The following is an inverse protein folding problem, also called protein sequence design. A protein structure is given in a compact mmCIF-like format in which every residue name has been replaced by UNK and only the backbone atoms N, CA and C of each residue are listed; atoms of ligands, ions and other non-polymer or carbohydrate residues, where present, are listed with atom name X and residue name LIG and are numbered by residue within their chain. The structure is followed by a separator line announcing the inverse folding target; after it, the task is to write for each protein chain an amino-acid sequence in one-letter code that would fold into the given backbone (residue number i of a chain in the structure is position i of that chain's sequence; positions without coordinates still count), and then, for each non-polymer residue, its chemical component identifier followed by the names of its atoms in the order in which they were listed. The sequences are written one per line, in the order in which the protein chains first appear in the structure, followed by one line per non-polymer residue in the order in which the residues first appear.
data_IF_885080406179
#
_entry.id   IF_885080406179
#
_cell.length_a   1.000
_cell.length_b   1.000
_cell.length_c   1.000
_cell.angle_alpha   90.00
_cell.angle_beta   90.00
_cell.angle_gamma   90.00
#
_symmetry.space_group_name_H-M   'P 1'
#
loop_
_entity.id
_entity.type
_entity.pdbx_description
1 polymer ?
#
# COMPACT_ATOMS: atom_id res chain seq x y z
N UNK A 1 0.33 -11.54 19.45
CA UNK A 1 -0.96 -10.75 19.14
C UNK A 1 -1.81 -12.08 17.93
N UNK A 2 -2.46 -12.32 18.67
CA UNK A 2 -3.27 -13.34 17.81
C UNK A 2 -3.54 -13.12 16.32
N UNK A 3 -3.89 -14.03 14.99
CA UNK A 3 -4.23 -13.71 13.46
C UNK A 3 -5.65 -12.54 13.63
N UNK A 4 -6.38 -13.14 14.54
CA UNK A 4 -7.83 -12.52 14.80
C UNK A 4 -7.92 -11.22 15.52
N UNK A 5 -7.19 -10.75 16.20
CA UNK A 5 -6.31 -9.18 16.41
C UNK A 5 -5.70 -8.68 15.39
N UNK A 6 -5.39 -9.18 15.01
CA UNK A 6 -4.55 -8.55 13.43
C UNK A 6 -5.98 -8.11 12.32
N UNK A 7 -6.68 -9.34 12.16
CA UNK A 7 -8.03 -9.10 10.97
C UNK A 7 -8.67 -8.08 11.63
N UNK A 8 -9.18 -8.27 12.91
CA UNK A 8 -9.68 -6.94 13.34
C UNK A 8 -9.49 -5.54 13.19
N UNK A 9 -7.94 -5.56 13.55
CA UNK A 9 -7.64 -4.05 13.46
C UNK A 9 -7.42 -4.00 11.94
N UNK A 10 -7.18 -4.80 10.55
CA UNK A 10 -7.11 -4.39 9.23
C UNK A 10 -8.80 -4.31 8.95
N UNK A 11 -10.00 -5.15 9.47
CA UNK A 11 -11.07 -4.54 9.27
C UNK A 11 -11.51 -3.14 9.68
N UNK A 12 -11.31 -2.97 11.11
CA UNK A 12 -11.16 -1.51 11.67
C UNK A 12 -10.73 -0.31 10.34
N UNK A 13 -9.35 -0.14 10.15
CA UNK A 13 -8.66 0.46 9.22
C UNK A 13 -9.69 0.57 8.51
N UNK A 14 -10.25 -0.91 7.42
CA UNK A 14 -10.74 -0.95 5.78
C UNK A 14 -12.27 0.47 5.90
N UNK A 15 -13.02 -0.43 7.62
CA UNK A 15 -14.39 0.56 7.72
C UNK A 15 -13.93 2.31 7.81
N UNK A 16 -12.98 2.62 8.79
CA UNK A 16 -12.90 3.70 9.23
C UNK A 16 -12.34 4.58 8.37
N UNK A 17 -11.69 4.07 7.27
CA UNK A 17 -11.38 5.62 5.82
C UNK A 17 -12.25 4.64 4.88
N UNK A 18 -14.15 4.44 4.69
CA UNK A 18 -14.27 4.19 3.28
C UNK A 18 -13.69 3.00 2.51
N UNK A 19 -12.89 1.77 2.67
CA UNK A 19 -11.95 1.28 1.41
C UNK A 19 -12.87 0.28 1.48
N UNK A 20 -13.15 0.26 0.47
CA UNK A 20 -14.20 -1.29 -0.10
C UNK A 20 -13.34 -2.78 0.34
N UNK A 21 -14.08 -3.69 0.57
CA UNK A 21 -13.19 -5.13 0.90
C UNK A 21 -12.59 -5.84 -0.30
N UNK A 22 -13.46 -5.54 -1.75
CA UNK A 22 -12.44 -5.86 -2.91
C UNK A 22 -10.87 -5.74 -2.74
N UNK A 23 -10.49 -4.82 -2.17
CA UNK A 23 -9.20 -4.43 -1.97
C UNK A 23 -8.37 -5.48 -1.43
N UNK A 24 -8.48 -6.39 -0.33
CA UNK A 24 -8.40 -7.65 -0.32
C UNK A 24 -8.13 -8.47 -1.38
N UNK A 25 -8.34 -8.16 -2.61
CA UNK A 25 -8.18 -9.78 -3.19
C UNK A 25 -6.96 -8.68 -4.48
N UNK A 26 -6.48 -7.34 -3.73
CA UNK A 26 -5.90 -6.59 -4.89
C UNK A 26 -4.27 -7.13 -4.50
N UNK A 27 -3.62 -7.48 -5.17
CA UNK A 27 -2.36 -8.22 -4.95
C UNK A 27 -1.25 -7.20 -4.70
N UNK A 28 -1.63 -5.77 -4.93
CA UNK A 28 -0.69 -4.65 -4.50
C UNK A 28 -0.89 -4.52 -3.28
N UNK A 29 -2.62 -4.20 -2.23
CA UNK A 29 -2.74 -4.41 -0.82
C UNK A 29 -2.25 -5.28 -0.28
N UNK A 30 -2.02 -6.98 -0.58
CA UNK A 30 -1.90 -7.73 -0.04
C UNK A 30 -0.10 -7.66 -0.11
N UNK A 31 0.82 -7.27 -1.16
CA UNK A 31 2.14 -6.71 -0.80
C UNK A 31 2.65 -5.64 0.12
N UNK A 32 1.37 -4.44 0.06
CA UNK A 32 1.64 -3.77 1.17
C UNK A 32 1.34 -4.24 2.79
N UNK A 33 0.49 -4.93 3.15
CA UNK A 33 0.93 -5.86 4.29
C UNK A 33 1.95 -6.39 4.99
N UNK A 34 2.51 -7.17 3.55
CA UNK A 34 3.56 -7.94 3.99
C UNK A 34 4.74 -7.39 4.03
N UNK A 35 5.01 -5.98 2.93
CA UNK A 35 5.93 -5.10 3.41
C UNK A 35 6.00 -4.76 4.82
N UNK A 36 4.81 -4.07 5.16
CA UNK A 36 5.06 -3.61 6.56
C UNK A 36 5.41 -4.72 7.51
N UNK A 37 4.43 -5.79 7.81
CA UNK A 37 4.64 -6.83 8.64
C UNK A 37 6.34 -7.75 8.40
N UNK A 38 7.23 -6.99 7.40
CA UNK A 38 8.57 -7.27 7.26
C UNK A 38 9.52 -6.26 7.59
N UNK A 39 9.03 -4.92 7.73
CA UNK A 39 8.98 -3.38 8.03
C UNK A 39 9.69 -3.68 9.42
N UNK A 40 10.72 -2.35 9.74
CA UNK A 40 11.00 -2.23 10.72
C UNK A 40 10.04 -2.32 11.92
N UNK A 41 10.19 -2.70 12.74
CA UNK A 41 9.49 -2.46 14.36
C UNK A 41 9.34 -1.63 14.30
N UNK A 42 7.85 -0.87 15.04
CA UNK A 42 7.19 0.41 15.31
C UNK A 42 7.36 0.81 13.84
N UNK A 43 7.46 1.31 12.74
CA UNK A 43 6.99 1.35 11.58
C UNK A 43 5.64 2.49 11.59
N UNK A 44 5.83 3.43 10.81
CA UNK A 44 4.28 4.22 10.65
C UNK A 44 4.31 4.99 9.39
N UNK A 45 3.40 4.55 8.83
CA UNK A 45 2.82 5.32 7.27
C UNK A 45 3.93 6.39 7.36
N UNK A 46 3.91 7.11 5.60
CA UNK A 46 4.37 8.18 5.44
C UNK A 46 3.35 9.50 6.17
N UNK A 47 3.99 10.85 6.18
CA UNK A 47 3.05 11.64 6.39
C UNK A 47 2.14 12.19 4.93
N UNK A 48 0.73 12.46 5.25
CA UNK A 48 0.00 13.31 3.98
C UNK A 48 1.04 13.79 3.13
N UNK A 49 1.93 14.77 3.12
CA UNK A 49 2.42 15.51 2.42
C UNK A 49 3.72 14.85 1.49
N UNK A 50 4.44 13.76 2.50
CA UNK A 50 4.71 13.50 1.88
C UNK A 50 4.58 11.95 0.40
N UNK A 51 3.25 11.67 1.10
CA UNK A 51 2.70 10.38 0.12
C UNK A 51 2.28 11.28 -1.00
N UNK A 52 1.67 12.76 -0.86
CA UNK A 52 0.90 13.26 -2.03
C UNK A 52 1.90 13.82 -3.34
N UNK A 53 3.27 13.67 -2.72
CA UNK A 53 4.29 14.55 -3.34
C UNK A 53 5.65 13.69 -3.52
N UNK A 54 6.04 13.21 -2.72
CA UNK A 54 7.13 12.62 -3.35
C UNK A 54 7.18 10.99 -3.59
N UNK A 55 6.09 10.41 -2.78
CA UNK A 55 6.01 9.34 -2.79
C UNK A 55 5.04 8.89 -4.28
N UNK A 56 4.36 9.97 -4.62
CA UNK A 56 3.18 9.52 -5.81
C UNK A 56 4.12 9.84 -7.19
N UNK A 57 5.07 10.72 -7.08
CA UNK A 57 5.80 11.12 -7.90
C UNK A 57 6.65 10.05 -8.57
N UNK A 58 7.39 9.48 -7.13
CA UNK A 58 8.49 7.67 -7.55
C UNK A 58 7.11 7.12 -8.05
N UNK A 59 6.19 6.65 -7.36
CA UNK A 59 5.17 5.94 -8.11
C UNK A 59 5.09 5.80 -9.77
N UNK A 60 4.59 7.19 -9.88
CA UNK A 60 4.52 7.89 -11.02
C UNK A 60 5.51 7.46 -12.43
N UNK A 61 7.18 7.97 -12.02
CA UNK A 61 8.39 7.23 -12.53
C UNK A 61 8.07 6.01 -13.03
N UNK A 62 8.28 4.62 -11.42
CA UNK A 62 8.45 3.82 -12.07
C UNK A 62 7.26 3.35 -13.26
N UNK A 63 6.29 3.84 -13.31
CA UNK A 63 4.91 2.97 -13.98
C UNK A 63 5.75 3.26 -15.10
N UNK A 64 5.45 4.73 -15.63
CA UNK A 64 6.91 5.21 -16.97
C UNK A 64 7.42 4.53 -17.17
N UNK A 65 8.69 4.07 -15.93
CA UNK A 65 9.78 3.35 -16.91
C UNK A 65 9.43 1.61 -16.91
N UNK A 66 8.44 0.87 -16.62
CA UNK A 66 7.72 0.06 -16.61
C UNK A 66 7.06 -0.31 -18.21
N UNK A 67 6.47 1.12 -18.26
CA UNK A 67 5.92 1.14 -19.79
C UNK A 67 6.83 1.69 -20.76
N UNK A 68 8.16 2.15 -20.82
CA UNK A 68 9.12 2.72 -21.88
C UNK A 68 9.04 1.56 -22.47
N UNK A 69 8.94 0.26 -22.60
CA UNK A 69 9.37 -0.80 -23.57
C UNK A 69 8.20 -1.02 -24.65
N UNK A 70 7.23 -0.74 -24.23
CA UNK A 70 5.86 -0.76 -24.65
C UNK A 70 5.46 0.39 -25.12
N UNK A 71 6.15 2.22 -25.17
CA UNK A 71 5.89 2.70 -25.71
C UNK A 71 6.76 3.15 -27.14
N UNK A 72 8.17 2.49 -26.94
CA UNK A 72 8.78 2.30 -28.03
C UNK A 72 8.73 1.19 -29.06
N UNK A 73 7.87 0.86 -28.96
CA UNK A 73 6.92 -0.12 -30.29
C UNK A 73 6.34 0.49 -31.25
#
# INVERSE_FOLDING_TARGET
MERADVDMKVMRGLCANGIPFNVLRNPQFVQMLEAINMGPKGYKPPSFEKARTVLLDECKRSVEKDLAPIKDT
#
